data_IF_207006451563
#
_entry.id   IF_207006451563
#
_cell.length_a   1.000
_cell.length_b   1.000
_cell.length_c   1.000
_cell.angle_alpha   90.00
_cell.angle_beta   90.00
_cell.angle_gamma   90.00
#
_symmetry.space_group_name_H-M   'P 1'
#
loop_
_entity.id
_entity.type
_entity.pdbx_description
1 polymer ?
#
# COMPACT_ATOMS: atom_id res chain seq x y z
N UNK A 1 -4.74 7.06 22.15
CA UNK A 1 -5.98 8.04 21.96
C UNK A 1 -6.62 9.58 22.30
N UNK A 2 -6.88 10.26 21.74
CA UNK A 2 -7.41 11.56 21.92
C UNK A 2 -8.65 10.88 23.06
N UNK A 3 -9.14 12.01 24.05
CA UNK A 3 -10.13 12.03 24.78
C UNK A 3 -11.66 12.34 23.92
N UNK A 4 -12.50 11.48 24.18
CA UNK A 4 -13.91 11.78 23.77
C UNK A 4 -14.42 13.20 23.35
N UNK A 5 -13.75 14.19 24.19
CA UNK A 5 -14.30 15.87 24.07
C UNK A 5 -13.29 16.38 23.04
N UNK A 6 -12.47 15.58 22.87
CA UNK A 6 -11.70 16.51 21.47
C UNK A 6 -12.02 15.91 19.80
N UNK A 7 -13.19 14.68 19.97
CA UNK A 7 -13.83 14.48 18.49
C UNK A 7 -14.60 15.04 17.60
N UNK A 8 -15.13 16.18 18.24
CA UNK A 8 -15.67 17.17 17.78
C UNK A 8 -14.90 18.78 17.13
N UNK A 9 -13.39 18.39 17.52
CA UNK A 9 -12.49 19.31 17.42
C UNK A 9 -12.22 19.70 15.74
N UNK A 10 -12.33 20.81 15.51
CA UNK A 10 -11.69 21.48 13.79
C UNK A 10 -10.16 20.64 13.41
N UNK A 11 -9.49 20.26 14.47
CA UNK A 11 -8.30 19.24 13.81
C UNK A 11 -8.62 17.77 13.56
N UNK A 12 -9.61 17.41 14.35
CA UNK A 12 -9.96 16.24 14.40
C UNK A 12 -10.64 15.95 13.21
N UNK A 13 -11.59 17.17 12.38
CA UNK A 13 -12.57 17.15 11.03
C UNK A 13 -11.76 17.45 9.94
N UNK A 14 -10.36 18.12 10.04
CA UNK A 14 -9.57 18.07 8.84
C UNK A 14 -8.97 16.74 8.68
N UNK A 15 -8.38 15.97 9.90
CA UNK A 15 -7.58 14.84 9.72
C UNK A 15 -8.55 13.72 8.87
N UNK A 16 -9.43 13.65 9.47
CA UNK A 16 -10.84 13.07 8.88
C UNK A 16 -11.04 13.03 7.54
N UNK A 17 -11.21 14.46 7.09
CA UNK A 17 -11.33 14.89 5.80
C UNK A 17 -9.76 14.26 5.00
N UNK A 18 -8.61 14.23 5.47
CA UNK A 18 -7.41 14.24 4.77
C UNK A 18 -7.84 13.03 4.90
N UNK A 19 -8.04 11.99 5.74
CA UNK A 19 -7.73 10.74 6.05
C UNK A 19 -8.64 9.70 4.76
N UNK A 20 -9.73 10.70 4.31
CA UNK A 20 -10.50 10.16 3.52
C UNK A 20 -9.91 10.23 1.91
N UNK A 21 -9.53 11.45 2.16
CA UNK A 21 -8.73 11.96 0.19
C UNK A 21 -7.58 11.17 0.44
N UNK A 22 -6.77 10.42 1.36
CA UNK A 22 -5.90 9.59 1.29
C UNK A 22 -6.51 8.05 0.88
N UNK A 23 -7.47 7.88 1.24
CA UNK A 23 -7.99 6.68 1.19
C UNK A 23 -8.53 6.46 -0.27
N UNK A 24 -9.39 7.53 -0.61
CA UNK A 24 -9.93 7.47 -1.85
C UNK A 24 -8.53 7.86 -2.97
N UNK A 25 -7.69 8.39 -3.00
CA UNK A 25 -6.74 8.35 -3.88
C UNK A 25 -5.88 7.07 -4.32
N UNK A 26 -6.10 6.13 -2.72
CA UNK A 26 -4.84 4.80 -2.47
C UNK A 26 -6.35 3.90 -3.20
N UNK A 27 -7.94 3.87 -3.30
CA UNK A 27 -8.68 3.24 -3.89
C UNK A 27 -8.52 3.07 -5.43
N UNK A 28 -8.73 4.29 -5.98
CA UNK A 28 -8.36 4.89 -7.44
C UNK A 28 -6.75 4.07 -8.08
N UNK A 29 -6.06 4.22 -7.43
CA UNK A 29 -4.56 3.81 -8.16
C UNK A 29 -4.90 2.04 -8.49
N UNK A 30 -5.38 1.55 -6.82
CA UNK A 30 -5.77 0.43 -7.08
C UNK A 30 -6.50 -0.36 -8.29
N UNK A 31 -7.27 0.74 -8.13
CA UNK A 31 -8.35 0.33 -9.70
C UNK A 31 -7.55 0.69 -11.12
N UNK A 32 -7.44 1.48 -10.75
CA UNK A 32 -5.88 2.00 -12.22
C UNK A 32 -5.18 0.41 -12.31
N UNK A 33 -4.23 -0.01 -11.34
CA UNK A 33 -3.67 -0.69 -11.85
C UNK A 33 -4.08 -2.60 -12.58
N UNK A 34 -5.54 -2.88 -12.09
CA UNK A 34 -6.50 -3.44 -12.55
C UNK A 34 -6.84 -3.64 -14.06
N UNK A 35 -6.29 -4.59 -14.63
CA UNK A 35 -6.32 -4.52 -16.32
C UNK A 35 -7.61 -5.13 -16.60
N UNK A 36 -8.67 -4.53 -15.78
CA UNK A 36 -10.35 -4.23 -16.82
C UNK A 36 -10.75 -3.64 -17.85
N UNK A 37 -11.22 -4.13 -17.86
CA UNK A 37 -11.88 -2.63 -19.10
C UNK A 37 -13.45 -2.62 -18.43
N UNK A 38 -13.21 -1.34 -17.71
CA UNK A 38 -14.89 -0.74 -16.86
C UNK A 38 -15.52 0.09 -17.90
N UNK A 39 -16.84 -0.22 -17.15
CA UNK A 39 -17.64 0.80 -18.30
C UNK A 39 -17.18 2.29 -18.13
N UNK A 40 -18.14 2.76 -19.19
CA UNK A 40 -17.51 3.90 -19.81
C UNK A 40 -17.41 4.92 -18.65
N UNK A 41 -18.93 5.36 -17.90
CA UNK A 41 -19.06 6.09 -16.56
C UNK A 41 -17.91 5.98 -15.63
N UNK A 42 -17.48 4.60 -15.46
CA UNK A 42 -15.88 4.62 -14.26
C UNK A 42 -14.83 5.05 -15.32
N UNK A 43 -14.64 4.60 -16.23
CA UNK A 43 -13.43 4.94 -16.96
C UNK A 43 -13.34 6.31 -17.40
N UNK A 44 -14.52 7.35 -17.17
CA UNK A 44 -14.59 8.78 -17.45
C UNK A 44 -14.20 9.41 -15.95
N UNK A 45 -14.63 8.92 -14.64
CA UNK A 45 -14.54 9.17 -13.45
C UNK A 45 -12.64 8.66 -12.97
N UNK A 46 -12.67 7.67 -13.46
CA UNK A 46 -10.90 7.15 -13.08
C UNK A 46 -10.10 7.74 -14.35
N UNK A 47 -10.12 8.49 -15.19
CA UNK A 47 -9.65 9.14 -15.81
C UNK A 47 -9.74 10.68 -15.57
N UNK A 48 -10.77 11.44 -14.97
CA UNK A 48 -10.46 12.97 -13.75
C UNK A 48 -9.67 12.47 -12.83
N UNK A 49 -9.85 11.57 -12.17
CA UNK A 49 -9.47 11.82 -10.67
C UNK A 49 -7.69 10.71 -10.72
N UNK A 50 -7.41 9.97 -12.23
CA UNK A 50 -5.95 9.37 -12.05
C UNK A 50 -4.97 10.64 -12.47
N UNK A 51 -6.08 11.50 -13.31
CA UNK A 51 -4.55 12.76 -13.75
C UNK A 51 -4.23 13.77 -12.77
N UNK A 52 -5.31 13.66 -11.68
CA UNK A 52 -4.84 14.41 -10.19
C UNK A 52 -4.22 13.92 -9.35
N UNK A 53 -3.57 12.05 -9.86
CA UNK A 53 -2.68 11.05 -9.19
C UNK A 53 -1.49 11.07 -9.57
N UNK A 54 -1.47 11.85 -11.03
CA UNK A 54 -0.06 11.65 -12.15
C UNK A 54 0.74 13.26 -11.51
N UNK A 55 0.13 14.01 -11.10
CA UNK A 55 0.67 15.03 -10.36
C UNK A 55 1.08 14.90 -9.10
N UNK A 56 0.93 13.94 -8.36
CA UNK A 56 1.96 12.98 -7.67
C UNK A 56 2.55 11.70 -7.78
N UNK A 57 2.72 11.70 -9.16
CA UNK A 57 3.44 10.68 -9.61
C UNK A 57 4.92 10.74 -9.72
N UNK A 58 5.26 12.51 -9.58
CA UNK A 58 6.46 13.22 -9.38
C UNK A 58 7.32 12.75 -8.41
N UNK A 59 6.54 11.93 -7.36
CA UNK A 59 7.35 11.59 -6.28
C UNK A 59 7.54 10.36 -6.00
N UNK A 60 7.13 9.40 -7.44
CA UNK A 60 7.14 7.99 -7.80
C UNK A 60 8.78 7.69 -7.34
N UNK A 61 9.27 6.56 -6.87
CA UNK A 61 10.31 6.07 -7.08
C UNK A 61 10.41 5.39 -8.19
N UNK A 62 9.22 5.39 -8.90
CA UNK A 62 10.16 4.76 -10.45
C UNK A 62 10.73 5.38 -11.33
N UNK A 63 10.64 6.87 -11.07
CA UNK A 63 11.63 7.21 -12.09
C UNK A 63 12.88 7.43 -11.51
N UNK A 64 13.22 6.77 -10.91
CA UNK A 64 14.66 6.69 -9.68
C UNK A 64 15.73 5.95 -10.33
N UNK A 65 15.48 4.98 -11.60
CA UNK A 65 16.51 4.07 -11.88
C UNK A 65 16.70 2.54 -11.61
N UNK A 66 15.29 2.52 -10.19
CA UNK A 66 15.28 1.04 -10.24
C UNK A 66 14.16 0.49 -11.12
N UNK A 67 14.68 -0.13 -11.87
CA UNK A 67 14.44 -0.69 -13.00
C UNK A 67 14.00 -2.23 -13.05
N UNK A 68 13.94 -2.98 -11.80
CA UNK A 68 13.66 -4.24 -11.30
C UNK A 68 12.69 -4.27 -10.74
N UNK A 69 11.57 -4.63 -10.88
CA UNK A 69 10.19 -4.88 -10.77
C UNK A 69 10.31 -5.84 -9.42
N UNK A 70 11.21 -6.62 -9.09
CA UNK A 70 12.07 -7.88 -7.92
C UNK A 70 12.23 -6.90 -7.07
N UNK A 71 12.85 -5.89 -7.36
CA UNK A 71 13.28 -4.77 -6.01
C UNK A 71 12.39 -4.19 -5.43
N UNK A 72 11.56 -3.21 -6.22
CA UNK A 72 10.00 -2.51 -5.74
C UNK A 72 9.17 -3.56 -5.24
N UNK A 73 9.12 -5.34 -5.16
CA UNK A 73 8.25 -6.06 -4.60
C UNK A 73 9.30 -6.28 -3.56
N UNK A 74 10.65 -6.78 -2.88
CA UNK A 74 10.98 -6.46 -2.22
C UNK A 74 10.91 -5.44 -1.35
N UNK A 75 11.64 -4.39 -1.45
CA UNK A 75 11.20 -3.11 -1.22
C UNK A 75 9.92 -2.77 -0.12
N UNK A 76 9.10 -2.75 -1.04
CA UNK A 76 7.38 -2.49 -0.33
C UNK A 76 6.94 -3.33 0.19
N UNK A 77 7.25 -4.95 0.49
CA UNK A 77 7.35 -5.92 0.87
C UNK A 77 7.62 -5.72 2.20
N UNK A 78 9.10 -5.44 2.29
CA UNK A 78 9.93 -5.86 4.06
C UNK A 78 9.35 -4.40 4.52
N UNK A 79 8.94 -3.47 4.11
CA UNK A 79 9.02 -1.82 4.54
C UNK A 79 8.00 -2.01 5.75
N UNK A 80 6.59 -2.81 5.56
CA UNK A 80 5.88 -2.76 6.68
C UNK A 80 6.32 -3.69 7.87
N UNK A 81 7.22 -5.18 7.63
CA UNK A 81 7.59 -5.87 8.82
C UNK A 81 8.72 -5.04 9.47
N UNK A 82 9.44 -3.72 8.82
CA UNK A 82 10.40 -3.30 9.25
C UNK A 82 9.43 -2.69 10.59
N UNK A 83 9.25 -1.62 9.54
CA UNK A 83 8.07 -0.86 10.60
C UNK A 83 7.25 -1.71 12.02
N UNK A 84 6.88 -2.86 11.55
CA UNK A 84 5.91 -2.92 13.29
C UNK A 84 7.48 -4.13 13.91
N UNK A 85 8.45 -4.41 13.46
CA UNK A 85 9.67 -4.80 14.02
C UNK A 85 10.02 -3.75 14.73
N UNK A 86 10.36 -2.48 14.15
CA UNK A 86 10.56 -0.94 15.37
C UNK A 86 9.67 -0.92 16.23
N UNK A 87 8.15 -1.00 15.99
CA UNK A 87 7.17 -0.37 16.93
C UNK A 87 7.51 -1.94 17.78
N UNK A 88 7.80 -2.83 17.86
CA UNK A 88 8.01 -4.21 18.84
C UNK A 88 9.42 -3.92 19.66
N UNK A 89 10.26 -3.24 19.13
CA UNK A 89 11.68 -3.26 19.73
C UNK A 89 11.49 -1.71 20.68
N UNK A 90 10.73 -0.87 20.10
CA UNK A 90 10.50 0.36 21.13
C UNK A 90 9.30 0.16 22.52
N UNK A 91 8.35 -0.48 22.05
CA UNK A 91 7.63 -1.48 23.02
C UNK A 91 8.39 -2.21 24.15
N UNK A 92 9.28 -3.16 23.64
CA UNK A 92 9.79 -4.01 24.65
C UNK A 92 10.83 -2.65 25.32
N UNK A 93 11.67 -1.78 24.54
CA UNK A 93 12.52 -1.06 25.14
C UNK A 93 11.81 0.10 26.24
N UNK A 94 10.87 0.69 26.02
CA UNK A 94 9.86 0.94 26.68
C UNK A 94 9.52 0.23 28.13
N UNK A 95 8.89 -1.20 28.45
CA UNK A 95 8.78 -2.15 29.14
C UNK A 95 10.10 -2.19 29.87
N UNK A 96 11.04 -2.56 28.99
CA UNK A 96 12.54 -2.71 30.17
C UNK A 96 13.02 -1.68 30.97
N UNK A 97 12.77 -0.28 29.95
CA UNK A 97 13.04 1.07 30.40
C UNK A 97 11.92 1.07 32.08
N UNK A 98 11.01 0.77 31.99
CA UNK A 98 9.48 0.94 32.82
C UNK A 98 10.07 0.07 33.96
N UNK A 99 10.68 -1.14 34.19
CA UNK A 99 11.34 -1.86 34.97
C UNK A 99 12.16 -1.50 35.62
N UNK A 100 13.38 -0.91 34.88
CA UNK A 100 15.25 -0.82 35.31
C UNK A 100 14.79 0.69 35.95
N UNK A 101 14.01 1.64 35.96
CA UNK A 101 14.15 3.07 35.96
C UNK A 101 12.90 3.24 37.53
N UNK A 102 12.05 1.78 38.04
CA UNK A 102 10.69 1.96 38.60
C UNK A 102 9.63 2.93 38.59
N UNK A 103 9.54 3.51 36.93
CA UNK A 103 8.98 4.20 36.98
C UNK A 103 7.63 4.21 35.54
N UNK A 104 6.50 3.53 36.10
CA UNK A 104 5.37 2.89 35.45
C UNK A 104 4.88 3.24 34.24
N UNK A 105 4.82 5.15 34.50
CA UNK A 105 4.60 5.55 33.24
C UNK A 105 5.47 5.28 32.21
N UNK A 106 6.70 4.86 32.09
CA UNK A 106 7.43 5.20 30.99
C UNK A 106 6.64 3.67 30.27
N UNK A 107 6.26 2.89 30.72
CA UNK A 107 5.35 1.79 30.02
C UNK A 107 4.20 2.07 28.72
N UNK A 108 4.95 1.41 27.55
CA UNK A 108 3.59 1.62 26.86
C UNK A 108 2.68 1.09 26.88
N UNK A 109 1.40 1.32 26.66
CA UNK A 109 0.14 0.50 26.63
C UNK A 109 0.37 -0.16 25.21
N UNK A 110 -0.58 -1.91 25.68
CA UNK A 110 -0.88 -2.48 24.32
C UNK A 110 -1.45 -1.87 23.56
N UNK A 111 -2.41 -1.88 23.96
CA UNK A 111 -3.69 -0.58 23.04
C UNK A 111 -2.69 -0.03 22.07
N UNK A 112 -1.92 1.04 22.73
CA UNK A 112 -0.93 1.65 21.72
C UNK A 112 -0.22 1.31 20.89
N UNK A 113 0.28 -0.41 20.92
CA UNK A 113 0.86 -1.13 20.24
C UNK A 113 0.38 -1.65 19.07
N UNK A 114 -0.98 -2.30 19.53
CA UNK A 114 -2.17 -2.86 17.91
C UNK A 114 -2.58 -1.44 17.55
N UNK A 115 -2.57 -0.09 17.65
CA UNK A 115 -3.68 0.69 17.13
C UNK A 115 -2.16 0.80 16.03
N UNK A 116 -0.87 1.36 16.68
CA UNK A 116 0.18 1.59 15.71
C UNK A 116 0.67 0.39 14.60
N UNK A 117 0.37 -1.10 14.95
CA UNK A 117 0.56 -1.95 14.32
C UNK A 117 -0.94 -1.93 12.73
N UNK A 118 -2.15 -1.78 13.68
CA UNK A 118 -3.28 -1.86 12.68
C UNK A 118 -3.08 -0.14 11.65
N UNK A 119 -2.26 0.56 12.04
CA UNK A 119 -2.59 2.05 11.06
C UNK A 119 -1.37 1.29 10.29
N UNK A 120 -0.40 0.60 10.79
CA UNK A 120 1.09 0.21 9.76
C UNK A 120 0.65 -0.42 8.56
N UNK A 121 -0.32 -2.05 8.96
CA UNK A 121 -0.81 -2.83 8.03
C UNK A 121 -1.93 -1.94 7.11
N UNK A 122 -2.72 -1.08 7.39
CA UNK A 122 -3.78 -0.28 6.83
C UNK A 122 -2.91 0.63 5.89
N UNK A 123 -1.24 1.13 6.11
CA UNK A 123 -1.02 2.19 5.66
C UNK A 123 -0.52 1.79 4.30
N UNK A 124 0.12 0.30 4.26
CA UNK A 124 1.01 -0.57 3.57
C UNK A 124 -0.19 -1.45 2.83
N UNK A 125 -1.66 -1.51 2.82
CA UNK A 125 -2.38 -2.24 2.44
C UNK A 125 -2.32 -2.30 0.78
N UNK A 126 -2.55 -0.88 0.25
CA UNK A 126 -2.65 -0.49 -0.90
C UNK A 126 -1.68 -0.67 -1.50
N UNK A 127 -0.33 -0.27 -1.24
CA UNK A 127 1.08 -0.59 -2.29
C UNK A 127 1.13 -2.04 -2.18
N UNK A 128 0.87 -2.53 -1.43
CA UNK A 128 1.02 -4.53 -1.50
C UNK A 128 0.12 -5.02 -2.37
N UNK A 129 -1.11 -4.70 -2.29
CA UNK A 129 -2.57 -5.19 -3.03
C UNK A 129 -2.41 -4.63 -4.49
N UNK A 130 -1.81 -3.26 -4.66
CA UNK A 130 -1.25 -3.30 -5.84
C UNK A 130 -0.28 -3.97 -6.50
N UNK A 131 0.90 -4.14 -5.96
CA UNK A 131 1.74 -5.00 -6.20
C UNK A 131 1.59 -6.50 -6.64
N UNK A 132 0.88 -6.66 -5.96
CA UNK A 132 -0.04 -8.54 -5.60
C UNK A 132 -1.06 -8.21 -7.32
N UNK A 133 -1.51 -6.89 -7.70
CA UNK A 133 -2.27 -7.21 -9.06
C UNK A 133 -1.47 -7.37 -10.22
N UNK A 134 -0.27 -6.11 -9.52
CA UNK A 134 1.20 -6.00 -11.03
C UNK A 134 2.05 -6.92 -11.41
N UNK A 135 1.77 -8.51 -10.59
CA UNK A 135 2.15 -9.52 -10.73
C UNK A 135 1.48 -10.62 -11.65
N UNK A 136 0.25 -9.63 -12.09
CA UNK A 136 -0.45 -10.65 -12.87
C UNK A 136 -1.35 -9.70 -13.82
N UNK A 137 -0.38 -8.63 -13.90
CA UNK A 137 -0.56 -7.69 -15.07
C UNK A 137 -0.24 -8.46 -16.78
N UNK A 138 -0.72 -7.87 -17.41
CA UNK A 138 -0.48 -8.60 -18.70
C UNK A 138 0.07 -7.64 -19.84
N UNK A 139 0.99 -7.50 -20.73
CA UNK A 139 1.42 -6.31 -21.47
C UNK A 139 1.86 -6.98 -23.00
N UNK A 140 1.29 -6.07 -24.09
CA UNK A 140 1.74 -6.17 -25.12
C UNK A 140 2.99 -6.53 -25.63
N UNK A 141 3.91 -7.24 -25.99
CA UNK A 141 5.23 -7.97 -26.30
C UNK A 141 5.54 -7.53 -27.76
N UNK A 142 6.33 -7.14 -28.40
CA UNK A 142 6.58 -6.95 -29.53
C UNK A 142 6.81 -7.81 -30.71
N UNK A 143 6.75 -9.44 -30.10
CA UNK A 143 6.76 -10.84 -30.89
C UNK A 143 4.52 -10.63 -31.14
N UNK A 144 4.11 -9.78 -30.60
CA UNK A 144 2.72 -9.80 -31.20
C UNK A 144 1.58 -9.83 -29.95
N UNK A 145 2.26 -11.05 -29.44
CA UNK A 145 1.43 -11.54 -27.97
C UNK A 145 1.25 -11.03 -27.27
N UNK A 146 0.65 -11.06 -25.89
CA UNK A 146 0.21 -10.64 -24.33
C UNK A 146 1.11 -11.16 -23.49
N UNK A 147 1.67 -10.67 -22.99
CA UNK A 147 2.77 -11.56 -22.18
C UNK A 147 2.15 -11.14 -20.84
N UNK A 148 3.17 -11.72 -19.59
CA UNK A 148 2.96 -11.38 -18.65
C UNK A 148 3.87 -10.13 -18.13
N UNK A 149 4.29 -9.09 -17.72
CA UNK A 149 4.54 -7.89 -17.37
C UNK A 149 5.60 -8.54 -16.66
N UNK A 150 5.80 -9.23 -15.75
CA UNK A 150 6.69 -9.70 -14.97
C UNK A 150 7.78 -10.79 -15.78
N UNK A 151 6.73 -11.40 -16.62
CA UNK A 151 7.57 -12.50 -17.26
C UNK A 151 7.53 -12.84 -18.85
N UNK A 152 7.86 -12.17 -19.54
CA UNK A 152 8.20 -12.08 -21.25
C UNK A 152 7.85 -13.76 -21.58
N UNK A 153 7.77 -14.72 -21.01
CA UNK A 153 7.33 -16.11 -21.23
C UNK A 153 6.39 -16.98 -21.18
N UNK A 154 5.99 -16.15 -20.41
CA UNK A 154 4.63 -16.18 -20.72
C UNK A 154 3.39 -15.77 -21.21
N UNK A 155 2.96 -16.25 -21.80
CA UNK A 155 1.79 -15.82 -22.47
C UNK A 155 0.59 -15.95 -22.03
N UNK A 156 -0.16 -14.71 -21.62
CA UNK A 156 -1.88 -14.60 -21.29
C UNK A 156 -2.51 -14.47 -21.87
N UNK A 157 -3.52 -15.36 -21.34
CA UNK A 157 -4.52 -16.36 -22.22
C UNK A 157 -4.66 -17.37 -23.07
N UNK A 158 -2.91 -17.50 -23.07
CA UNK A 158 -2.80 -18.68 -23.91
C UNK A 158 -1.88 -19.86 -23.44
N UNK A 159 -2.67 -21.29 -23.51
CA UNK A 159 -1.71 -22.35 -22.48
C UNK A 159 -1.80 -22.71 -21.35
N UNK A 160 -1.37 -23.58 -20.96
CA UNK A 160 -1.65 -23.96 -19.60
C UNK A 160 -0.70 -23.86 -18.71
N UNK A 161 0.46 -22.31 -18.91
CA UNK A 161 1.09 -22.38 -17.56
C UNK A 161 0.17 -21.56 -16.92
N UNK A 162 -0.66 -20.75 -17.77
CA UNK A 162 -1.40 -19.41 -17.76
C UNK A 162 -2.58 -20.36 -16.56
N UNK A 163 -3.07 -21.02 -17.11
CA UNK A 163 -4.23 -21.91 -16.04
C UNK A 163 -4.03 -22.01 -15.76
N UNK A 164 -3.03 -22.98 -15.04
CA UNK A 164 -2.19 -23.35 -13.94
C UNK A 164 -1.94 -22.39 -12.54
N UNK A 165 -2.05 -20.97 -13.26
CA UNK A 165 -2.03 -20.03 -11.98
C UNK A 165 -3.44 -19.80 -11.57
N UNK A 166 -4.51 -19.48 -12.05
CA UNK A 166 -5.57 -19.20 -11.73
C UNK A 166 -6.23 -20.10 -11.03
N UNK A 167 -5.31 -22.01 -11.25
CA UNK A 167 -5.93 -22.73 -10.45
C UNK A 167 -5.58 -23.18 -8.79
#
# INVERSE_FOLDING_TARGET
>A
GDTFEKWGSYKTAIATVLFIQLNHYQMIDLMLTVNTEFPYFITRILGIWGSTNTAWSGFRLDCGGLADVKSTVIIKGLTPVVCIACCALVYGGSLLAAKLTKKAWLGMSGDRLLNLIGTTLYTFYSPIASLSLLLFKCQGNPNGKITLTEDASINCYEGGIWQSMLV
#
